data_IF_836873795518
#
_entry.id   IF_836873795518
#
_cell.length_a   1.000
_cell.length_b   1.000
_cell.length_c   1.000
_cell.angle_alpha   90.00
_cell.angle_beta   90.00
_cell.angle_gamma   90.00
#
_symmetry.space_group_name_H-M   'P 1'
#
loop_
_entity.id
_entity.type
_entity.pdbx_description
1 polymer ?
#
# COMPACT_ATOMS: atom_id res chain seq x y z
N UNK A 1 -5.96 5.92 -10.47
CA UNK A 1 -5.42 5.46 -9.40
C UNK A 1 -6.41 4.18 -8.17
N UNK A 2 -5.89 3.17 -8.59
CA UNK A 2 -6.92 1.77 -8.12
C UNK A 2 -6.42 1.87 -6.15
N UNK A 3 -5.32 2.30 -5.82
CA UNK A 3 -4.70 2.10 -4.67
C UNK A 3 -5.16 3.64 -3.96
N UNK A 4 -5.25 3.58 -2.22
CA UNK A 4 -4.91 4.32 -1.65
C UNK A 4 -3.65 4.77 -1.51
N UNK A 5 -2.85 5.97 -1.33
CA UNK A 5 -2.13 6.72 -1.48
C UNK A 5 -1.33 6.21 0.19
N UNK A 6 0.04 6.43 0.11
CA UNK A 6 1.01 5.59 0.96
C UNK A 6 0.53 6.41 2.76
N UNK A 7 0.32 8.16 2.42
CA UNK A 7 -0.16 8.25 3.87
C UNK A 7 -1.42 8.37 3.99
N UNK A 8 -2.67 7.93 3.23
CA UNK A 8 -3.86 7.45 3.58
C UNK A 8 -3.74 6.22 3.80
N UNK A 9 -3.21 5.30 3.62
CA UNK A 9 -3.01 4.15 4.03
C UNK A 9 -2.31 3.90 5.29
N UNK A 10 -1.28 4.46 5.65
CA UNK A 10 -0.84 4.48 6.82
C UNK A 10 -1.40 4.97 8.21
N UNK A 11 -2.66 6.07 7.88
CA UNK A 11 -3.15 6.49 8.81
C UNK A 11 -4.69 6.41 8.79
N UNK A 12 -5.13 5.03 8.34
CA UNK A 12 -6.19 3.98 7.61
C UNK A 12 -7.81 5.19 7.80
N UNK A 13 -7.12 5.96 6.37
CA UNK A 13 -8.06 7.59 6.33
C UNK A 13 -8.46 7.06 5.04
N UNK A 14 -10.18 7.34 4.29
CA UNK A 14 -10.19 7.07 3.12
C UNK A 14 -9.58 8.01 2.06
N UNK A 15 -8.97 7.82 1.17
CA UNK A 15 -8.63 8.33 0.01
C UNK A 15 -9.07 8.86 -0.98
N UNK A 16 -9.06 10.06 -1.45
CA UNK A 16 -9.78 10.58 -2.65
C UNK A 16 -8.94 10.13 -4.08
N UNK A 17 -7.81 9.46 -3.79
CA UNK A 17 -7.00 8.72 -4.98
C UNK A 17 -7.10 9.39 -6.55
N UNK A 18 -7.18 11.21 -6.42
CA UNK A 18 -6.27 12.02 -7.40
C UNK A 18 -4.99 11.70 -7.59
N UNK A 19 -4.77 12.53 -8.78
CA UNK A 19 -3.27 12.57 -9.25
C UNK A 19 -2.97 14.00 -9.44
N UNK A 20 -1.56 14.20 -9.07
CA UNK A 20 -0.65 13.79 -8.25
C UNK A 20 -0.47 13.43 -6.90
N UNK A 21 -1.38 14.51 -6.79
CA UNK A 21 -1.63 14.18 -5.08
C UNK A 21 -3.19 14.03 -4.64
N UNK A 22 -3.67 13.25 -3.57
CA UNK A 22 -4.55 13.43 -3.01
C UNK A 22 -5.15 14.36 -2.10
N UNK A 23 -6.75 14.95 -2.42
CA UNK A 23 -7.44 16.04 -1.46
C UNK A 23 -6.80 16.03 -0.48
N UNK A 24 -6.91 14.67 0.79
CA UNK A 24 -6.34 14.62 2.04
C UNK A 24 -4.93 15.68 2.45
N UNK A 25 -3.56 14.62 1.58
CA UNK A 25 -2.51 15.31 1.51
C UNK A 25 -2.39 15.98 1.37
N UNK A 26 -2.98 16.98 0.36
CA UNK A 26 -2.84 18.18 -0.13
C UNK A 26 -3.34 19.18 1.07
N UNK A 27 -4.51 18.72 1.94
CA UNK A 27 -4.49 20.00 2.72
C UNK A 27 -4.02 19.83 3.86
N UNK A 28 -3.52 18.79 4.37
CA UNK A 28 -2.57 18.31 5.37
C UNK A 28 -0.84 18.78 4.70
N UNK A 29 -0.82 19.43 3.91
CA UNK A 29 0.60 19.14 3.35
C UNK A 29 1.32 17.99 3.29
N UNK A 30 0.70 16.79 3.30
CA UNK A 30 1.68 15.54 3.47
C UNK A 30 2.08 15.12 2.48
N UNK A 31 3.23 14.02 2.68
CA UNK A 31 4.28 13.69 1.15
C UNK A 31 2.78 12.44 0.93
N UNK A 32 2.85 12.61 -0.72
CA UNK A 32 1.56 11.78 -1.45
C UNK A 32 2.15 10.59 -2.24
N UNK A 33 2.39 9.35 -2.00
CA UNK A 33 3.27 8.67 -2.88
C UNK A 33 2.00 7.71 -3.29
N UNK A 34 1.74 6.64 -3.98
CA UNK A 34 0.96 6.03 -4.53
C UNK A 34 2.02 4.73 -4.91
N UNK A 35 2.80 4.05 -3.99
CA UNK A 35 3.72 3.23 -3.86
C UNK A 35 3.37 1.56 -4.37
N UNK A 36 3.73 1.02 -5.31
CA UNK A 36 3.37 -0.39 -5.81
C UNK A 36 3.15 -1.30 -4.96
N UNK A 37 2.27 -2.07 -4.83
CA UNK A 37 1.67 -2.77 -3.90
C UNK A 37 3.06 -4.14 -3.77
N UNK A 38 3.90 -4.40 -2.70
CA UNK A 38 4.96 -5.17 -2.26
C UNK A 38 4.48 -6.68 -2.68
N UNK A 39 5.35 -7.30 -3.57
CA UNK A 39 4.95 -9.17 -3.95
C UNK A 39 5.79 -9.25 -2.78
N UNK A 40 4.56 -10.16 -2.13
CA UNK A 40 4.95 -11.10 -1.16
C UNK A 40 5.31 -12.33 -0.98
N UNK A 41 5.84 -13.08 -0.51
CA UNK A 41 6.15 -15.00 -0.87
C UNK A 41 4.41 -15.34 -0.67
N UNK A 42 4.44 -16.40 -1.84
CA UNK A 42 3.12 -16.87 -1.61
C UNK A 42 2.97 -17.81 -0.49
N UNK A 43 1.48 -17.05 0.08
CA UNK A 43 0.99 -17.88 1.47
C UNK A 43 0.33 -19.39 1.01
N UNK A 44 0.83 -19.91 0.39
CA UNK A 44 0.72 -21.19 0.16
C UNK A 44 1.15 -22.55 0.48
N UNK A 45 0.54 -23.92 0.77
CA UNK A 45 1.31 -25.35 1.70
C UNK A 45 2.46 -25.21 1.41
N UNK A 46 2.56 -25.51 0.04
CA UNK A 46 3.71 -25.83 -0.46
C UNK A 46 5.27 -25.17 -0.35
N UNK A 47 4.68 -23.85 -0.56
CA UNK A 47 5.67 -23.10 -0.02
C UNK A 47 6.25 -22.52 1.28
N UNK A 48 5.18 -22.82 1.96
CA UNK A 48 5.73 -22.78 3.60
C UNK A 48 6.37 -24.13 4.18
N UNK A 49 5.60 -25.34 3.39
CA UNK A 49 6.49 -26.65 3.93
C UNK A 49 7.84 -27.01 3.23
N UNK A 50 8.04 -26.06 2.57
CA UNK A 50 9.58 -25.61 1.69
C UNK A 50 10.45 -25.14 2.66
N UNK A 51 9.97 -23.85 2.99
CA UNK A 51 10.60 -23.09 3.88
C UNK A 51 10.91 -23.89 5.69
N UNK A 52 10.17 -24.51 5.58
CA UNK A 52 9.93 -24.95 7.49
C UNK A 52 11.14 -26.23 7.77
N UNK A 53 11.17 -27.22 6.84
CA UNK A 53 11.76 -28.37 6.48
C UNK A 53 13.32 -28.13 6.14
N UNK A 54 13.78 -26.50 5.77
CA UNK A 54 15.27 -25.76 5.55
C UNK A 54 15.87 -25.18 6.78
#
# INVERSE_FOLDING_TARGET
>A
IEQACDSCRKRKLKCSKEYPRCSKCIHHSWCCYYSPRTVRSPLTRAHLTQVENK
#
